data_IF_433227078254
#
_entry.id   IF_433227078254
#
_cell.length_a   1.000
_cell.length_b   1.000
_cell.length_c   1.000
_cell.angle_alpha   90.00
_cell.angle_beta   90.00
_cell.angle_gamma   90.00
#
_symmetry.space_group_name_H-M   'P 1'
#
loop_
_entity.id
_entity.type
_entity.pdbx_description
1 polymer ?
#
# COMPACT_ATOMS: atom_id res chain seq x y z
N UNK A 1 -10.20 1.94 5.02
CA UNK A 1 -10.22 1.41 4.07
C UNK A 1 -11.28 1.54 3.45
N UNK A 2 -12.50 0.88 3.32
CA UNK A 2 -13.37 0.73 2.66
C UNK A 2 -14.20 1.90 1.82
N UNK A 3 -13.74 3.03 2.80
CA UNK A 3 -14.56 4.75 1.88
C UNK A 3 -13.91 5.02 0.80
N UNK A 4 -12.09 4.78 0.96
CA UNK A 4 -11.03 5.43 0.15
C UNK A 4 -11.29 4.08 -1.24
N UNK A 5 -11.30 2.64 -1.09
CA UNK A 5 -11.38 2.10 -2.03
C UNK A 5 -12.61 2.01 -3.18
N UNK A 6 -13.74 2.35 -2.43
CA UNK A 6 -15.45 2.31 -3.09
C UNK A 6 -15.10 3.66 -4.15
N UNK A 7 -14.13 4.71 -3.20
CA UNK A 7 -14.34 5.87 -4.08
C UNK A 7 -13.06 5.68 -5.45
N UNK A 8 -11.76 4.94 -5.12
CA UNK A 8 -11.51 4.35 -6.13
C UNK A 8 -12.01 3.75 -7.14
N UNK A 9 -12.78 2.54 -6.99
CA UNK A 9 -13.58 2.02 -8.14
C UNK A 9 -14.75 2.84 -8.53
N UNK A 10 -15.28 4.05 -8.25
CA UNK A 10 -16.18 5.12 -8.84
C UNK A 10 -15.07 5.40 -9.94
N UNK A 11 -14.32 5.40 -9.72
CA UNK A 11 -13.00 6.69 -10.70
C UNK A 11 -12.30 5.99 -11.95
N UNK A 12 -11.54 4.76 -11.13
CA UNK A 12 -10.46 4.19 -11.83
C UNK A 12 -11.40 2.87 -13.01
N UNK A 13 -10.93 3.02 -14.28
CA UNK A 13 -11.47 2.20 -14.96
C UNK A 13 -10.88 0.60 -14.72
N UNK A 14 -11.41 -0.35 -15.08
CA UNK A 14 -11.29 -1.63 -14.34
C UNK A 14 -11.30 -2.37 -13.58
N UNK A 15 -11.25 -1.54 -12.73
CA UNK A 15 -11.20 -2.05 -10.99
C UNK A 15 -12.64 -2.92 -10.52
N UNK A 16 -13.27 -3.16 -11.66
CA UNK A 16 -14.84 -3.94 -11.10
C UNK A 16 -14.18 -5.50 -11.59
N UNK A 17 -13.33 -5.90 -12.32
CA UNK A 17 -12.88 -6.95 -12.46
C UNK A 17 -11.91 -7.51 -10.94
N UNK A 18 -12.54 -8.69 -10.82
CA UNK A 18 -11.89 -9.05 -9.26
C UNK A 18 -10.41 -9.20 -9.35
N UNK A 19 -10.10 -10.08 -10.19
CA UNK A 19 -8.23 -9.86 -10.45
C UNK A 19 -7.86 -8.61 -10.64
N UNK A 20 -8.63 -7.83 -10.55
CA UNK A 20 -7.43 -6.31 -11.07
C UNK A 20 -6.47 -6.33 -9.84
N UNK A 21 -4.98 -6.86 -10.28
CA UNK A 21 -3.56 -6.02 -9.55
C UNK A 21 -3.62 -4.84 -9.15
N UNK A 22 -4.24 -4.21 -9.76
CA UNK A 22 -4.54 -2.48 -8.78
C UNK A 22 -5.28 -2.54 -7.90
N UNK A 23 -6.06 -3.43 -7.49
CA UNK A 23 -6.30 -3.55 -5.78
C UNK A 23 -5.58 -3.91 -4.95
N UNK A 24 -4.35 -5.38 -5.05
CA UNK A 24 -3.37 -5.70 -4.88
C UNK A 24 -2.29 -4.68 -4.09
N UNK A 25 -2.06 -3.75 -5.56
CA UNK A 25 -0.87 -2.82 -5.60
C UNK A 25 -1.90 -1.61 -4.40
N UNK A 26 -2.31 -1.34 -4.37
CA UNK A 26 -3.23 -0.38 -3.41
C UNK A 26 -3.14 -0.59 -2.37
N UNK A 27 -3.23 -1.72 -2.07
CA UNK A 27 -3.31 -2.53 -0.36
C UNK A 27 -1.64 -2.49 -0.34
N UNK A 28 -0.62 -2.50 -0.85
CA UNK A 28 0.95 -2.58 -0.62
C UNK A 28 1.18 -0.70 -0.49
N UNK A 29 0.61 -0.45 -1.60
CA UNK A 29 0.64 1.21 -1.54
C UNK A 29 0.41 2.00 0.09
N UNK A 30 -0.74 1.60 0.64
CA UNK A 30 -1.17 2.20 1.70
C UNK A 30 -0.53 1.83 2.76
N UNK A 31 -0.25 0.34 3.10
CA UNK A 31 0.62 -0.62 3.95
C UNK A 31 1.69 0.11 4.37
N UNK A 32 2.70 0.16 3.04
CA UNK A 32 4.24 0.26 3.28
C UNK A 32 4.69 1.83 2.69
N UNK A 33 3.38 2.56 2.12
CA UNK A 33 4.86 3.81 1.26
C UNK A 33 3.77 4.99 2.08
N UNK A 34 2.51 5.11 1.92
CA UNK A 34 1.39 6.18 2.51
C UNK A 34 1.30 6.32 3.65
N UNK A 35 1.96 7.69 4.14
CA UNK A 35 1.84 8.22 5.98
C UNK A 35 0.92 8.45 6.19
N UNK A 36 0.20 8.22 7.45
CA UNK A 36 -0.97 8.27 7.98
C UNK A 36 -0.95 9.31 9.06
N UNK A 37 -1.47 10.03 9.14
CA UNK A 37 -1.37 11.18 9.72
C UNK A 37 -2.18 10.87 10.82
N UNK A 38 -2.84 9.78 11.25
CA UNK A 38 -3.20 9.10 12.16
C UNK A 38 -2.66 8.33 13.30
N UNK A 39 -1.50 7.72 12.28
CA UNK A 39 -0.48 7.42 12.74
C UNK A 39 0.93 8.26 13.28
N UNK A 40 0.47 9.10 13.31
CA UNK A 40 1.82 10.50 13.42
C UNK A 40 2.64 10.19 12.47
N UNK A 41 2.36 10.56 11.41
CA UNK A 41 3.17 10.46 10.44
C UNK A 41 3.96 8.99 9.59
N UNK A 42 3.42 7.74 10.16
CA UNK A 42 3.42 6.75 10.02
C UNK A 42 3.32 5.25 9.30
N UNK A 43 3.54 5.07 8.54
CA UNK A 43 2.98 3.88 8.13
C UNK A 43 2.12 2.82 8.80
N UNK A 44 1.43 1.88 8.11
CA UNK A 44 0.78 1.24 8.94
C UNK A 44 1.27 -0.06 9.19
N UNK A 45 2.46 -0.56 8.01
CA UNK A 45 3.43 -1.42 8.40
C UNK A 45 5.16 -0.92 9.31
N UNK A 46 5.28 0.33 9.49
CA UNK A 46 5.46 0.99 10.37
C UNK A 46 5.11 0.90 11.84
N UNK A 47 3.64 0.99 12.03
CA UNK A 47 3.41 0.97 13.49
C UNK A 47 2.73 -0.41 13.63
N UNK A 48 3.07 -1.03 13.17
CA UNK A 48 2.90 -2.70 13.26
C UNK A 48 4.77 -3.59 13.66
N UNK A 49 5.84 -2.58 13.55
CA UNK A 49 7.09 -2.74 13.51
C UNK A 49 7.55 -2.70 12.16
N UNK A 50 7.07 -3.35 11.35
CA UNK A 50 7.92 -3.69 10.08
C UNK A 50 8.59 -2.51 9.31
N UNK A 51 9.33 -2.26 9.68
CA UNK A 51 11.30 -1.16 9.11
C UNK A 51 11.49 -1.37 7.47
N UNK A 52 10.82 -0.48 7.11
CA UNK A 52 11.49 -0.37 5.62
C UNK A 52 12.80 0.52 5.58
N UNK A 53 13.61 0.11 5.74
CA UNK A 53 14.83 0.85 6.19
C UNK A 53 15.73 1.24 4.86
N UNK A 54 14.93 2.13 4.16
CA UNK A 54 15.52 2.49 2.28
C UNK A 54 15.26 3.64 2.65
N UNK A 55 15.55 4.53 1.62
CA UNK A 55 15.33 5.69 0.96
C UNK A 55 13.76 5.49 -0.37
N UNK A 56 14.37 4.53 -0.89
CA UNK A 56 13.34 4.22 -1.88
C UNK A 56 12.40 3.10 -1.37
N UNK A 57 11.15 3.67 -0.33
CA UNK A 57 10.32 1.96 -0.11
C UNK A 57 10.00 1.00 -0.55
N UNK A 58 9.36 1.87 -1.95
CA UNK A 58 9.24 0.63 -2.91
C UNK A 58 10.42 -0.82 -3.53
N UNK A 59 11.69 0.54 -3.25
CA UNK A 59 12.80 -0.60 -4.01
C UNK A 59 12.66 -1.77 -3.06
N UNK A 60 12.71 -1.22 -2.07
CA UNK A 60 13.51 -2.14 -0.48
C UNK A 60 12.49 -3.23 0.00
N UNK A 61 10.90 -2.62 -0.94
CA UNK A 61 9.74 -4.00 -0.75
C UNK A 61 9.74 -4.95 -1.80
N UNK A 62 10.49 -3.98 -2.78
CA UNK A 62 10.19 -5.44 -4.39
C UNK A 62 11.66 -6.73 -3.93
N UNK A 63 12.52 -5.94 -3.01
CA UNK A 63 13.56 -6.32 -2.85
C UNK A 63 13.77 -7.29 -2.16
N UNK A 64 13.16 -7.12 -1.18
CA UNK A 64 12.56 -7.99 0.06
C UNK A 64 11.75 -9.65 -0.54
N UNK A 65 10.74 -9.07 -1.18
CA UNK A 65 9.76 -9.70 -1.35
C UNK A 65 10.61 -10.97 -2.66
N UNK A 66 11.97 -10.38 -3.20
CA UNK A 66 12.40 -11.14 -4.10
C UNK A 66 13.50 -12.11 -3.65
N UNK A 67 13.92 -11.59 -1.91
CA UNK A 67 14.82 -12.78 -1.45
C UNK A 67 14.08 -13.96 -0.33
N UNK A 68 12.78 -13.48 -0.48
CA UNK A 68 11.82 -14.84 0.05
C UNK A 68 12.02 -16.08 -0.83
#
# INVERSE_FOLDING_TARGET
LNGEIRDREKVVRGLKQSESPLLSGYQIYHNYVRPHSSLNGKTPAEACGIKIEGDNKWLTLIQNASKS
#
